data_IF_572141034281
#
_entry.id   IF_572141034281
#
_cell.length_a   1.000
_cell.length_b   1.000
_cell.length_c   1.000
_cell.angle_alpha   90.00
_cell.angle_beta   90.00
_cell.angle_gamma   90.00
#
_symmetry.space_group_name_H-M   'P 1'
#
loop_
_entity.id
_entity.type
_entity.pdbx_description
1 polymer ?
#
# COMPACT_ATOMS: atom_id res chain seq x y z
N UNK A 1 -28.00 -43.30 51.32
CA UNK A 1 -26.94 -44.18 51.35
C UNK A 1 -26.74 -44.71 49.91
N UNK A 2 -25.48 -44.72 49.28
CA UNK A 2 -24.47 -43.96 48.97
C UNK A 2 -24.29 -44.31 47.56
N UNK A 3 -23.77 -43.82 46.44
CA UNK A 3 -23.09 -43.73 45.78
C UNK A 3 -22.96 -44.86 44.22
N UNK A 4 -22.31 -44.48 43.23
CA UNK A 4 -22.27 -43.05 42.45
C UNK A 4 -22.12 -43.61 41.16
N UNK A 5 -23.25 -41.91 40.48
CA UNK A 5 -22.16 -41.78 39.02
C UNK A 5 -21.15 -42.42 38.28
N UNK A 6 -20.88 -42.71 37.24
CA UNK A 6 -19.80 -42.34 36.16
C UNK A 6 -20.13 -43.29 35.06
N UNK A 7 -19.97 -42.83 33.75
CA UNK A 7 -19.61 -43.10 32.53
C UNK A 7 -19.72 -44.88 32.02
N UNK A 8 -20.93 -45.26 31.34
CA UNK A 8 -20.71 -45.92 30.38
C UNK A 8 -21.96 -45.61 29.59
N UNK A 9 -22.34 -44.44 29.25
CA UNK A 9 -23.33 -44.45 28.14
C UNK A 9 -22.71 -43.84 26.65
N UNK A 10 -22.78 -45.02 25.87
CA UNK A 10 -23.30 -44.66 24.29
C UNK A 10 -22.24 -44.40 23.02
N UNK A 11 -21.42 -45.47 23.15
CA UNK A 11 -20.91 -45.73 21.23
C UNK A 11 -21.98 -45.61 20.73
N UNK A 12 -21.90 -44.34 19.80
CA UNK A 12 -22.32 -44.36 18.81
C UNK A 12 -22.39 -42.99 17.67
N UNK A 13 -21.04 -42.80 17.33
CA UNK A 13 -20.68 -42.00 16.05
C UNK A 13 -19.52 -43.05 15.49
N UNK A 14 -19.26 -43.36 14.25
CA UNK A 14 -18.08 -43.74 13.28
C UNK A 14 -17.52 -42.41 12.76
N UNK A 15 -16.60 -42.22 13.54
CA UNK A 15 -15.73 -40.62 13.35
C UNK A 15 -14.44 -41.47 12.55
N UNK A 16 -14.82 -41.84 11.42
CA UNK A 16 -13.54 -41.59 10.49
C UNK A 16 -12.96 -40.28 10.22
N UNK A 17 -11.25 -39.93 10.92
CA UNK A 17 -10.74 -38.94 11.04
C UNK A 17 -10.25 -38.25 10.16
N UNK A 18 -10.56 -39.00 8.68
CA UNK A 18 -9.81 -38.51 7.68
C UNK A 18 -10.30 -37.26 6.65
N UNK A 19 -11.93 -37.44 7.14
CA UNK A 19 -12.42 -36.29 6.28
C UNK A 19 -11.84 -34.99 6.75
N UNK A 20 -11.89 -34.61 7.95
CA UNK A 20 -11.41 -33.71 8.50
C UNK A 20 -9.76 -32.77 8.01
N UNK A 21 -9.08 -33.88 7.80
CA UNK A 21 -7.71 -33.37 7.15
C UNK A 21 -7.99 -33.33 5.70
N UNK A 22 -8.67 -33.92 5.11
CA UNK A 22 -9.05 -33.28 3.63
C UNK A 22 -9.98 -31.79 3.38
N UNK A 23 -10.64 -31.56 4.28
CA UNK A 23 -11.19 -30.78 4.41
C UNK A 23 -10.33 -29.31 4.82
N UNK A 24 -9.38 -29.34 5.75
CA UNK A 24 -8.13 -28.97 6.03
C UNK A 24 -7.03 -28.57 5.21
N UNK A 25 -6.95 -29.45 3.69
CA UNK A 25 -6.20 -28.93 2.49
C UNK A 25 -6.50 -28.58 1.86
N UNK A 26 -8.06 -28.39 1.69
CA UNK A 26 -8.81 -27.99 0.20
C UNK A 26 -8.91 -26.38 0.44
N UNK A 27 -8.91 -25.87 2.12
CA UNK A 27 -8.56 -24.37 2.38
C UNK A 27 -7.73 -23.76 1.91
N UNK A 28 -6.80 -24.37 1.69
CA UNK A 28 -5.17 -23.51 1.67
C UNK A 28 -5.01 -22.97 0.20
N UNK A 29 -5.56 -23.48 -1.40
CA UNK A 29 -5.31 -23.66 -2.27
C UNK A 29 -5.70 -21.93 -3.23
N UNK A 30 -7.07 -21.66 -2.32
CA UNK A 30 -7.85 -20.11 -2.70
C UNK A 30 -7.03 -19.13 -2.53
N UNK A 31 -5.53 -18.82 -2.60
CA UNK A 31 -4.59 -17.76 -2.33
C UNK A 31 -4.03 -16.91 -3.88
N UNK A 32 -5.25 -16.75 -4.24
CA UNK A 32 -4.69 -16.29 -5.77
C UNK A 32 -4.62 -14.79 -5.43
N UNK A 33 -3.73 -14.13 -5.06
CA UNK A 33 -2.77 -12.57 -5.00
C UNK A 33 -2.84 -12.57 -6.16
N UNK A 34 -3.61 -11.69 -6.68
CA UNK A 34 -3.22 -11.10 -7.76
C UNK A 34 -2.61 -9.19 -7.66
N UNK A 35 -1.10 -9.53 -7.68
CA UNK A 35 -0.79 -8.04 -6.83
C UNK A 35 -1.17 -7.31 -8.37
N UNK A 36 -1.59 -6.53 -8.14
CA UNK A 36 -2.17 -5.18 -8.27
C UNK A 36 -0.74 -4.35 -8.61
N UNK A 37 0.00 -4.14 -10.13
CA UNK A 37 1.15 -3.09 -10.25
C UNK A 37 0.70 -1.95 -10.62
N UNK A 38 1.88 -1.25 -9.88
CA UNK A 38 1.59 0.49 -10.54
C UNK A 38 1.37 0.32 -11.57
N UNK A 39 0.72 1.24 -12.34
CA UNK A 39 0.25 1.63 -14.32
C UNK A 39 1.37 2.57 -14.31
N UNK A 40 2.09 3.86 -13.37
CA UNK A 40 3.12 4.31 -13.87
C UNK A 40 4.59 3.90 -13.46
N UNK A 41 5.61 3.92 -14.49
CA UNK A 41 6.78 3.69 -13.64
C UNK A 41 7.37 4.22 -12.37
N UNK A 42 8.03 3.48 -12.06
CA UNK A 42 8.67 4.14 -10.57
C UNK A 42 9.49 5.16 -10.20
N UNK A 43 10.16 5.45 -11.82
CA UNK A 43 11.34 6.99 -12.12
C UNK A 43 10.59 8.06 -12.23
N UNK A 44 8.83 7.82 -12.76
CA UNK A 44 8.30 8.79 -12.89
C UNK A 44 7.16 9.42 -11.71
N UNK A 45 7.16 8.10 -11.16
CA UNK A 45 6.64 8.28 -9.45
C UNK A 45 7.90 9.32 -8.71
N UNK A 46 9.22 8.99 -8.28
CA UNK A 46 9.95 9.32 -8.00
C UNK A 46 10.19 10.81 -8.34
N UNK A 47 10.41 11.23 -8.96
CA UNK A 47 10.23 12.47 -10.04
C UNK A 47 8.94 13.72 -9.37
N UNK A 48 7.85 13.19 -9.42
CA UNK A 48 6.98 13.85 -9.56
C UNK A 48 6.75 14.36 -7.66
N UNK A 49 6.96 12.79 -6.96
CA UNK A 49 7.12 12.58 -5.67
C UNK A 49 7.82 13.88 -5.21
N UNK A 50 9.26 13.89 -5.75
CA UNK A 50 10.32 14.92 -5.37
C UNK A 50 10.04 16.58 -5.76
N UNK A 51 9.07 16.73 -6.59
CA UNK A 51 8.71 17.95 -6.87
C UNK A 51 7.59 18.59 -6.35
N UNK A 52 7.09 17.57 -5.67
CA UNK A 52 5.51 17.69 -4.73
C UNK A 52 6.05 18.20 -3.76
N UNK A 53 7.39 17.56 -3.17
CA UNK A 53 7.90 17.59 -1.67
C UNK A 53 8.31 19.12 -1.86
N UNK A 54 8.90 19.79 -2.60
CA UNK A 54 9.43 20.84 -3.40
C UNK A 54 8.65 21.87 -3.34
N UNK A 55 7.53 21.57 -4.05
CA UNK A 55 6.77 22.76 -3.88
C UNK A 55 6.13 22.76 -2.86
N UNK A 56 5.93 21.68 -1.64
CA UNK A 56 5.71 22.08 -0.15
C UNK A 56 6.70 22.40 0.70
N UNK A 57 8.06 22.20 0.51
CA UNK A 57 8.80 22.49 1.13
C UNK A 57 8.99 24.44 1.01
N UNK A 58 8.87 24.98 -0.22
CA UNK A 58 8.58 26.40 -1.28
C UNK A 58 7.54 27.28 -0.28
N UNK A 59 6.33 26.56 -0.12
CA UNK A 59 5.33 27.00 0.58
C UNK A 59 4.85 26.53 1.95
N UNK A 60 6.03 26.31 2.85
CA UNK A 60 6.38 26.21 4.13
C UNK A 60 5.56 27.14 5.09
N UNK A 61 5.93 28.72 4.76
CA UNK A 61 6.09 29.94 5.17
C UNK A 61 4.09 30.34 4.79
N UNK A 62 3.45 29.65 4.31
CA UNK A 62 2.41 29.65 3.96
C UNK A 62 1.21 28.80 4.66
N UNK A 63 0.44 29.70 5.35
CA UNK A 63 -0.71 28.61 6.08
C UNK A 63 -2.23 29.07 5.72
N UNK A 64 -3.44 27.89 6.05
CA UNK A 64 -4.17 27.89 5.50
C UNK A 64 -4.95 28.28 4.22
N UNK A 65 -6.40 29.21 3.79
CA UNK A 65 -6.61 28.71 2.86
C UNK A 65 -5.99 29.09 1.47
N UNK A 66 -4.92 30.26 1.96
CA UNK A 66 -3.39 30.62 0.76
C UNK A 66 -2.81 29.76 0.83
N UNK A 67 -2.31 28.57 1.71
CA UNK A 67 -1.33 27.31 1.11
C UNK A 67 -1.72 26.48 0.02
N UNK A 68 -3.39 26.71 0.80
CA UNK A 68 -3.84 25.07 -0.05
C UNK A 68 -4.16 25.52 -1.50
N UNK A 69 -4.42 26.71 -1.17
CA UNK A 69 -4.76 27.33 -3.27
C UNK A 69 -3.70 26.86 -3.99
N UNK A 70 -2.50 27.58 -3.14
CA UNK A 70 -1.10 27.61 -4.18
C UNK A 70 -0.50 26.54 -4.17
N UNK A 71 -0.92 25.38 -3.41
CA UNK A 71 -0.32 23.97 -3.57
C UNK A 71 -1.23 23.55 -4.40
N UNK A 72 -2.44 23.57 -4.73
CA UNK A 72 -3.18 22.99 -6.10
C UNK A 72 -2.90 23.81 -7.47
N UNK A 73 -2.43 24.64 -7.68
CA UNK A 73 -1.95 24.79 -9.01
C UNK A 73 -0.97 24.37 -8.66
N UNK A 74 0.34 24.63 -8.24
CA UNK A 74 1.33 23.88 -8.19
C UNK A 74 1.42 21.99 -8.31
N UNK A 75 0.14 21.49 -8.03
CA UNK A 75 -0.02 20.47 -8.17
C UNK A 75 -0.41 19.90 -9.77
N UNK A 76 -1.41 20.58 -10.22
CA UNK A 76 -1.74 20.91 -11.21
C UNK A 76 -0.59 21.35 -12.23
N UNK A 77 0.33 21.66 -12.20
CA UNK A 77 1.60 22.28 -12.82
C UNK A 77 2.38 20.87 -13.21
N UNK A 78 3.01 20.04 -12.27
CA UNK A 78 3.75 18.94 -12.03
C UNK A 78 3.23 18.23 -12.45
N UNK A 79 1.92 18.05 -12.41
CA UNK A 79 1.27 16.93 -13.29
C UNK A 79 1.28 16.85 -14.92
N UNK A 80 1.03 18.36 -15.24
CA UNK A 80 1.12 18.72 -16.90
C UNK A 80 2.39 18.34 -16.99
N UNK A 81 3.25 18.81 -16.49
CA UNK A 81 4.76 18.61 -16.98
C UNK A 81 5.48 17.56 -16.87
N UNK A 82 4.94 16.26 -16.15
CA UNK A 82 4.88 15.00 -16.38
C UNK A 82 4.01 14.43 -17.14
N UNK A 83 2.72 14.63 -17.48
CA UNK A 83 2.26 14.16 -18.60
C UNK A 83 1.39 13.04 -17.68
N UNK A 84 1.41 13.13 -16.87
CA UNK A 84 0.48 12.04 -15.69
C UNK A 84 -1.11 12.68 -15.17
N UNK A 85 -2.09 11.63 -15.59
CA UNK A 85 -3.27 12.28 -14.62
C UNK A 85 -3.14 12.20 -12.93
N UNK A 86 -3.70 12.80 -12.44
CA UNK A 86 -3.93 12.80 -10.71
C UNK A 86 -4.39 12.27 -10.43
N UNK A 87 -5.24 11.36 -10.83
CA UNK A 87 -5.73 10.43 -10.53
C UNK A 87 -4.90 8.99 -10.63
N UNK A 88 -4.41 8.65 -12.17
CA UNK A 88 -3.46 7.97 -12.12
C UNK A 88 -2.26 7.63 -11.37
N UNK A 89 -1.67 8.72 -10.69
CA UNK A 89 -0.75 9.02 -9.47
C UNK A 89 -1.77 8.86 -8.22
N UNK A 90 -2.69 8.95 -8.00
CA UNK A 90 -2.83 8.82 -6.41
C UNK A 90 -3.74 7.55 -6.52
N UNK A 91 -3.98 6.77 -7.57
CA UNK A 91 -4.16 5.38 -7.22
C UNK A 91 -2.91 4.27 -7.47
N UNK A 92 -2.02 4.75 -8.03
CA UNK A 92 -1.05 3.74 -7.77
C UNK A 92 -0.06 4.06 -6.48
N UNK A 93 -0.03 5.25 -6.08
CA UNK A 93 0.49 5.89 -4.73
C UNK A 93 -0.85 4.80 -4.05
N UNK A 94 -1.89 4.48 -3.75
CA UNK A 94 -2.85 3.34 -2.58
C UNK A 94 -1.82 2.69 -3.18
N UNK A 95 -2.03 1.70 -4.57
CA UNK A 95 -1.39 0.80 -4.31
C UNK A 95 -0.35 0.11 -3.83
N UNK A 96 0.66 0.99 -3.84
CA UNK A 96 2.56 1.17 -3.80
C UNK A 96 2.19 1.44 -2.10
N UNK A 97 1.21 2.07 -1.36
CA UNK A 97 1.08 1.69 -0.02
C UNK A 97 1.11 0.57 0.85
N UNK A 98 0.55 -0.43 0.11
CA UNK A 98 0.77 -1.82 0.58
C UNK A 98 1.25 -2.82 0.38
N UNK A 99 2.40 -2.15 -0.47
CA UNK A 99 3.73 -2.80 -0.43
C UNK A 99 4.57 -1.69 0.10
N UNK A 100 4.85 -1.69 1.28
CA UNK A 100 6.23 -0.98 2.08
C UNK A 100 7.70 -1.21 1.62
N UNK A 101 7.91 -2.35 0.63
CA UNK A 101 9.67 -2.10 0.31
C UNK A 101 9.41 -1.28 -0.72
N UNK A 102 8.14 -1.70 -2.10
CA UNK A 102 7.98 -0.84 -3.29
C UNK A 102 7.96 0.35 -2.88
N UNK A 103 7.71 1.27 -2.05
CA UNK A 103 6.82 2.24 -1.42
C UNK A 103 8.15 3.39 -1.05
N UNK A 104 8.96 2.40 0.03
CA UNK A 104 10.12 2.47 0.19
C UNK A 104 11.45 2.81 -1.23
N UNK A 105 11.33 2.26 -1.89
CA UNK A 105 12.28 2.08 -3.18
C UNK A 105 11.96 3.43 -3.76
N UNK A 106 10.39 4.14 -4.16
CA UNK A 106 10.25 5.26 -4.75
C UNK A 106 10.44 6.25 -4.08
N UNK A 107 10.52 5.96 -2.38
CA UNK A 107 11.13 8.06 -1.69
C UNK A 107 12.54 8.02 -1.91
N UNK A 108 13.04 6.73 -1.54
CA UNK A 108 14.60 6.71 -1.58
C UNK A 108 15.03 6.98 -2.88
N UNK A 109 14.61 6.97 -3.97
CA UNK A 109 14.60 7.57 -5.14
C UNK A 109 14.13 8.83 -5.66
N UNK A 110 13.36 9.53 -4.79
CA UNK A 110 12.83 11.19 -4.75
C UNK A 110 13.75 11.43 -3.89
N UNK A 111 14.49 11.32 -2.68
CA UNK A 111 15.31 11.92 -2.06
C UNK A 111 16.55 11.60 -2.91
N UNK A 112 16.94 11.16 -3.85
CA UNK A 112 18.22 11.05 -4.45
C UNK A 112 18.37 12.42 -5.00
N UNK A 113 17.11 12.40 -6.05
CA UNK A 113 17.13 13.30 -6.60
C UNK A 113 16.41 14.67 -6.25
N UNK A 114 16.29 15.16 -4.92
CA UNK A 114 16.39 15.81 -4.85
C UNK A 114 17.72 16.55 -4.19
N UNK A 115 18.70 15.30 -3.63
CA UNK A 115 19.98 15.37 -3.15
C UNK A 115 20.77 16.34 -4.14
N UNK A 116 20.96 15.73 -5.66
CA UNK A 116 21.41 15.92 -6.90
C UNK A 116 20.69 17.41 -7.41
N UNK A 117 19.70 17.75 -6.70
CA UNK A 117 19.42 19.33 -7.72
C UNK A 117 20.22 20.37 -6.49
N UNK A 118 20.31 19.87 -5.06
CA UNK A 118 20.70 20.88 -3.98
C UNK A 118 22.10 21.14 -4.32
N UNK A 119 23.10 19.95 -4.96
CA UNK A 119 24.45 19.98 -5.55
C UNK A 119 24.79 21.09 -6.67
N UNK A 120 23.75 21.33 -7.46
CA UNK A 120 24.03 22.44 -8.75
C UNK A 120 23.93 23.40 -8.48
N UNK A 121 23.77 23.98 -7.12
CA UNK A 121 23.64 25.74 -6.82
C UNK A 121 24.90 25.34 -5.71
#
# INVERSE_FOLDING_TARGET
MCCNTFACWRSALPWRPTALWLWLGLLAAVGCRSEEQPTLPEETLARIMADLHLAEAATTGLTGYRKDSLLYLYYEQIFAWHGVERQAYENDLRLLSRDEAQLRAVVEKAEAILKEADEEQ
#
